data_IF_696518771496
#
_entry.id   IF_696518771496
#
_cell.length_a   1.000
_cell.length_b   1.000
_cell.length_c   1.000
_cell.angle_alpha   90.00
_cell.angle_beta   90.00
_cell.angle_gamma   90.00
#
_symmetry.space_group_name_H-M   'P 1'
#
loop_
_entity.id
_entity.type
_entity.pdbx_description
1 polymer ?
#
# COMPACT_ATOMS: atom_id res chain seq x y z
N UNK A 1 48.02 34.34 -36.63
CA UNK A 1 47.10 32.86 -36.38
C UNK A 1 46.54 32.29 -35.73
N UNK A 2 47.51 31.79 -34.41
CA UNK A 2 47.34 31.13 -33.18
C UNK A 2 46.34 31.92 -32.50
N UNK A 3 46.96 33.06 -31.76
CA UNK A 3 45.43 33.91 -31.37
C UNK A 3 44.26 33.92 -31.55
N UNK A 4 43.85 33.83 -33.01
CA UNK A 4 42.63 34.16 -32.96
C UNK A 4 42.01 32.61 -32.64
N UNK A 5 42.53 31.42 -33.42
CA UNK A 5 42.11 29.94 -32.96
C UNK A 5 41.56 30.32 -31.69
N UNK A 6 42.94 29.85 -30.85
CA UNK A 6 42.64 30.22 -28.96
C UNK A 6 41.16 31.28 -28.75
N UNK A 7 40.99 32.31 -29.66
CA UNK A 7 40.13 33.37 -29.15
C UNK A 7 38.55 32.73 -29.73
N UNK A 8 38.64 31.73 -30.96
CA UNK A 8 37.59 30.76 -31.19
C UNK A 8 37.17 29.90 -29.92
N UNK A 9 37.65 29.62 -29.64
CA UNK A 9 37.92 28.13 -28.90
C UNK A 9 37.47 28.38 -28.00
N UNK A 10 37.86 29.49 -26.92
CA UNK A 10 37.34 30.15 -25.75
C UNK A 10 35.73 30.77 -26.18
N UNK A 11 35.85 31.49 -27.42
CA UNK A 11 34.51 31.51 -27.09
C UNK A 11 33.39 30.52 -27.53
N UNK A 12 33.83 29.19 -28.20
CA UNK A 12 33.12 27.54 -28.26
C UNK A 12 32.63 27.12 -26.55
N UNK A 13 33.92 27.04 -26.07
CA UNK A 13 33.74 26.98 -24.71
C UNK A 13 33.10 27.62 -23.75
N UNK A 14 32.68 28.54 -24.58
CA UNK A 14 32.05 29.72 -23.56
C UNK A 14 30.17 29.30 -23.91
N UNK A 15 30.36 28.70 -25.29
CA UNK A 15 29.37 28.54 -25.50
C UNK A 15 28.36 27.25 -25.28
N UNK A 16 29.40 26.27 -25.20
CA UNK A 16 28.85 24.98 -23.99
C UNK A 16 28.70 25.56 -22.61
N UNK A 17 27.16 26.37 -22.83
CA UNK A 17 26.73 27.21 -21.48
C UNK A 17 26.41 26.31 -20.69
N UNK A 18 26.85 27.09 -19.55
CA UNK A 18 26.46 26.10 -17.92
C UNK A 18 24.73 25.76 -18.50
N UNK A 19 24.23 27.13 -19.14
CA UNK A 19 22.61 26.45 -19.42
C UNK A 19 22.26 25.09 -20.05
N UNK A 20 23.48 24.55 -20.85
CA UNK A 20 23.63 23.41 -21.46
C UNK A 20 23.57 22.11 -20.26
N UNK A 21 24.52 22.36 -19.26
CA UNK A 21 24.70 21.61 -18.05
C UNK A 21 23.22 21.50 -17.46
N UNK A 22 22.91 22.79 -17.28
CA UNK A 22 21.74 22.76 -16.55
C UNK A 22 20.37 22.13 -16.99
N UNK A 23 20.36 22.30 -18.36
CA UNK A 23 19.39 21.49 -19.13
C UNK A 23 19.65 19.42 -19.46
N UNK A 24 20.87 19.10 -18.78
CA UNK A 24 21.23 17.90 -19.47
C UNK A 24 20.82 17.68 -18.13
N UNK A 25 20.96 17.55 -16.67
CA UNK A 25 20.78 17.37 -15.31
C UNK A 25 19.18 17.79 -15.17
N UNK A 26 19.02 18.25 -15.93
CA UNK A 26 17.07 18.60 -15.88
C UNK A 26 16.42 17.35 -16.16
N UNK A 27 17.41 17.25 -17.62
CA UNK A 27 16.66 15.78 -18.57
C UNK A 27 17.20 14.33 -18.02
N UNK A 28 18.35 14.27 -17.13
CA UNK A 28 18.30 13.29 -16.06
C UNK A 28 17.70 13.07 -15.31
N UNK A 29 17.28 14.14 -14.21
CA UNK A 29 16.24 14.09 -13.03
C UNK A 29 14.99 13.75 -13.44
N UNK A 30 14.34 14.00 -14.95
CA UNK A 30 13.57 13.52 -15.52
C UNK A 30 13.41 11.94 -15.47
N UNK A 31 14.12 11.77 -16.26
CA UNK A 31 14.65 10.36 -16.40
C UNK A 31 14.39 9.24 -15.30
N UNK A 32 15.55 10.15 -13.93
CA UNK A 32 15.35 9.64 -12.88
C UNK A 32 13.59 9.06 -11.99
N UNK A 33 12.62 10.42 -11.77
CA UNK A 33 11.73 10.42 -11.36
C UNK A 33 11.09 9.62 -12.23
N UNK A 34 10.74 9.24 -13.29
CA UNK A 34 9.88 8.52 -14.55
C UNK A 34 10.67 7.14 -13.75
N UNK A 35 12.20 6.62 -13.90
CA UNK A 35 12.28 5.46 -13.82
C UNK A 35 11.78 4.84 -12.40
N UNK A 36 11.90 5.96 -11.04
CA UNK A 36 11.31 5.91 -9.79
C UNK A 36 9.69 5.57 -9.75
N UNK A 37 9.12 6.56 -10.17
CA UNK A 37 7.63 6.03 -10.53
C UNK A 37 7.17 4.77 -11.63
N UNK A 38 7.70 4.17 -12.21
CA UNK A 38 7.61 2.73 -12.86
C UNK A 38 7.73 2.05 -11.87
N UNK A 39 9.07 2.33 -11.05
CA UNK A 39 9.15 1.31 -10.17
C UNK A 39 8.27 1.18 -8.74
N UNK A 40 7.96 2.38 -8.54
CA UNK A 40 6.90 2.11 -7.17
C UNK A 40 5.66 1.98 -7.87
N UNK A 41 5.39 1.83 -9.07
CA UNK A 41 4.01 1.14 -9.81
C UNK A 41 4.37 -0.21 -10.12
N UNK A 42 5.15 -0.60 -10.03
CA UNK A 42 5.76 -2.32 -9.82
C UNK A 42 5.25 -2.80 -8.74
N UNK A 43 5.95 -1.92 -7.84
CA UNK A 43 5.99 -2.67 -6.29
C UNK A 43 4.66 -2.86 -5.72
N UNK A 44 3.65 -1.46 -6.14
CA UNK A 44 2.15 -1.06 -5.73
C UNK A 44 1.41 -2.65 -6.31
N UNK A 45 1.59 -2.81 -7.50
CA UNK A 45 1.03 -3.86 -8.29
C UNK A 45 1.67 -5.28 -7.80
N UNK A 46 2.85 -5.36 -7.35
CA UNK A 46 3.26 -6.62 -7.07
C UNK A 46 2.47 -6.83 -5.25
N UNK A 47 2.38 -5.73 -4.88
CA UNK A 47 1.79 -5.89 -2.95
C UNK A 47 0.32 -5.93 -3.51
N UNK A 48 -0.36 -5.26 -3.83
CA UNK A 48 -1.69 -5.33 -4.30
C UNK A 48 -2.29 -6.42 -4.66
N UNK A 49 -1.82 -7.61 -5.75
CA UNK A 49 -1.68 -8.77 -5.83
C UNK A 49 -1.49 -9.74 -4.81
N UNK A 50 -0.78 -9.31 -4.03
CA UNK A 50 -0.43 -10.11 -2.90
C UNK A 50 -1.53 -10.02 -1.78
N UNK A 51 -1.70 -8.85 -1.40
CA UNK A 51 -3.09 -8.84 -0.56
C UNK A 51 -4.25 -9.21 -1.27
N UNK A 52 -4.88 -8.88 -2.75
CA UNK A 52 -5.88 -9.01 -2.99
C UNK A 52 -6.30 -11.14 -3.00
N UNK A 53 -4.92 -11.61 -3.23
CA UNK A 53 -4.76 -13.18 -3.26
C UNK A 53 -5.24 -13.90 -1.77
N UNK A 54 -4.49 -13.01 -0.40
CA UNK A 54 -4.67 -13.33 1.30
C UNK A 54 -6.00 -13.00 1.31
N UNK A 55 -6.37 -11.68 0.80
CA UNK A 55 -8.05 -10.63 1.27
C UNK A 55 -9.05 -11.92 0.33
N UNK A 56 -9.45 -12.14 -0.48
CA UNK A 56 -9.81 -13.35 -0.94
C UNK A 56 -9.71 -14.92 -0.08
N UNK A 57 -9.08 -15.25 0.01
CA UNK A 57 -8.70 -16.64 0.39
C UNK A 57 -9.30 -16.64 2.10
N UNK A 58 -8.78 -15.70 3.08
CA UNK A 58 -8.94 -14.74 4.37
C UNK A 58 -10.88 -14.56 4.41
N UNK A 59 -11.02 -14.12 3.43
CA UNK A 59 -12.60 -13.95 2.70
C UNK A 59 -13.45 -14.90 2.65
N UNK A 60 -13.24 -15.74 2.17
CA UNK A 60 -13.43 -17.39 1.94
C UNK A 60 -13.86 -17.82 3.14
N UNK A 61 -12.42 -18.27 3.61
CA UNK A 61 -12.73 -19.02 5.20
C UNK A 61 -13.30 -18.20 6.12
N UNK A 62 -13.21 -17.50 6.32
CA UNK A 62 -13.93 -16.22 7.36
C UNK A 62 -15.80 -16.87 7.16
N UNK A 63 -16.39 -16.62 5.71
CA UNK A 63 -18.07 -17.00 5.40
C UNK A 63 -18.00 -18.57 5.83
N UNK A 64 -16.67 -19.33 4.93
CA UNK A 64 -17.21 -20.84 5.64
C UNK A 64 -17.26 -21.17 6.91
N UNK A 65 -16.43 -20.59 7.90
CA UNK A 65 -16.23 -20.93 9.21
C UNK A 65 -17.52 -20.23 9.41
N UNK A 66 -18.23 -19.09 8.98
CA UNK A 66 -19.15 -18.88 9.71
C UNK A 66 -20.72 -19.32 9.17
N UNK A 67 -20.53 -19.90 8.33
CA UNK A 67 -21.18 -21.28 8.36
C UNK A 67 -21.37 -22.30 8.56
N UNK A 68 -20.17 -22.75 9.03
CA UNK A 68 -19.74 -24.24 9.43
C UNK A 68 -20.47 -24.14 10.96
N UNK A 69 -19.87 -22.61 11.53
CA UNK A 69 -20.85 -22.35 13.18
C UNK A 69 -22.38 -22.17 12.97
N UNK A 70 -23.03 -21.92 12.22
CA UNK A 70 -24.48 -21.85 12.18
C UNK A 70 -24.73 -22.93 12.10
N UNK A 71 -24.53 -23.96 11.07
CA UNK A 71 -24.62 -25.69 11.02
C UNK A 71 -24.92 -26.08 12.50
N UNK A 72 -23.33 -25.89 13.43
CA UNK A 72 -23.01 -26.16 14.91
C UNK A 72 -24.03 -26.10 15.62
N UNK A 73 -24.47 -24.92 15.42
CA UNK A 73 -25.68 -24.49 16.20
C UNK A 73 -26.71 -24.87 15.84
N UNK A 74 -27.27 -25.23 14.44
CA UNK A 74 -28.51 -25.38 14.59
C UNK A 74 -28.71 -27.18 14.90
N UNK A 75 -27.42 -27.87 14.55
CA UNK A 75 -27.48 -29.13 15.53
C UNK A 75 -27.76 -29.51 16.65
N UNK A 76 -26.89 -28.50 17.63
CA UNK A 76 -27.09 -28.32 18.88
C UNK A 76 -28.55 -27.71 19.40
N UNK A 77 -29.73 -26.91 18.57
CA UNK A 77 -30.74 -26.52 18.81
C UNK A 77 -31.59 -27.94 18.91
N UNK A 78 -31.23 -28.77 17.73
CA UNK A 78 -31.80 -30.20 17.66
C UNK A 78 -31.26 -31.39 19.25
N UNK A 79 -29.96 -30.89 19.23
CA UNK A 79 -29.73 -31.87 20.50
C UNK A 79 -30.20 -31.29 21.74
N UNK A 80 -30.44 -30.70 22.09
CA UNK A 80 -30.86 -30.01 23.43
C UNK A 80 -32.91 -29.98 23.40
N UNK A 81 -33.21 -30.72 24.56
CA UNK A 81 -34.85 -30.61 24.80
C UNK A 81 -34.97 -29.43 25.53
N UNK A 82 -34.72 -28.34 24.73
CA UNK A 82 -35.88 -27.09 24.52
C UNK A 82 -36.48 -26.50 23.71
N UNK A 83 -37.41 -26.39 23.94
CA UNK A 83 -38.53 -26.46 22.83
C UNK A 83 -37.37 -25.59 21.62
N UNK A 84 -37.66 -25.95 20.11
CA UNK A 84 -37.46 -25.41 19.53
C UNK A 84 -36.96 -24.29 18.73
N UNK A 85 -37.57 -23.65 18.92
CA UNK A 85 -38.38 -21.74 19.14
C UNK A 85 -36.66 -21.26 19.87
N UNK A 86 -37.02 -21.56 21.43
CA UNK A 86 -35.72 -21.12 22.46
C UNK A 86 -34.31 -21.36 21.67
N UNK A 87 -34.44 -23.07 21.50
CA UNK A 87 -32.87 -22.90 21.08
C UNK A 87 -32.24 -22.27 19.91
N UNK A 88 -33.53 -22.04 18.40
CA UNK A 88 -32.75 -21.75 17.28
C UNK A 88 -32.28 -20.51 18.28
N UNK A 89 -33.25 -18.99 18.88
CA UNK A 89 -32.93 -17.68 19.50
C UNK A 89 -32.03 -17.42 20.16
N UNK A 90 -31.55 -18.69 20.95
CA UNK A 90 -30.19 -18.57 21.77
C UNK A 90 -28.73 -19.10 20.79
N UNK A 91 -29.17 -19.40 19.75
CA UNK A 91 -28.32 -19.74 18.96
C UNK A 91 -27.93 -18.51 18.03
N UNK A 92 -29.05 -17.89 17.67
CA UNK A 92 -28.77 -16.72 16.84
C UNK A 92 -27.91 -15.16 17.33
N UNK A 93 -28.58 -15.26 18.56
CA UNK A 93 -27.91 -14.54 19.72
C UNK A 93 -26.23 -14.61 19.75
N UNK A 94 -25.81 -15.91 19.86
CA UNK A 94 -24.52 -15.99 20.08
C UNK A 94 -23.88 -15.98 18.92
N UNK A 95 -24.34 -15.87 17.61
CA UNK A 95 -23.78 -15.97 16.24
C UNK A 95 -23.74 -14.48 15.96
N UNK A 96 -24.71 -13.46 16.55
CA UNK A 96 -24.85 -11.98 16.22
C UNK A 96 -23.44 -11.44 17.09
N UNK A 97 -22.98 -12.14 18.33
CA UNK A 97 -22.35 -11.71 19.40
C UNK A 97 -20.98 -11.83 18.68
N UNK A 98 -20.64 -13.41 18.49
CA UNK A 98 -19.41 -13.39 18.13
C UNK A 98 -19.12 -12.54 16.24
N UNK A 99 -20.48 -12.58 15.77
CA UNK A 99 -19.90 -11.96 14.36
C UNK A 99 -19.75 -10.75 14.43
N UNK A 100 -20.48 -9.75 15.80
CA UNK A 100 -20.22 -8.83 15.81
C UNK A 100 -18.89 -8.49 16.74
N UNK A 101 -18.59 -9.26 17.57
CA UNK A 101 -16.98 -9.21 18.44
C UNK A 101 -15.95 -9.37 17.24
N UNK A 102 -16.21 -9.93 16.36
CA UNK A 102 -14.90 -10.81 15.13
C UNK A 102 -15.00 -9.13 14.05
N UNK A 103 -16.34 -8.38 13.37
CA UNK A 103 -16.14 -7.47 13.16
C UNK A 103 -15.62 -6.50 13.73
N UNK A 104 -15.69 -6.23 14.50
CA UNK A 104 -15.15 -5.15 15.62
C UNK A 104 -13.72 -5.23 15.77
N UNK A 105 -12.88 -6.42 16.29
CA UNK A 105 -11.94 -6.70 16.22
C UNK A 105 -11.14 -6.38 14.96
N UNK A 106 -11.79 -7.12 13.33
CA UNK A 106 -11.19 -7.02 12.39
C UNK A 106 -11.11 -5.59 11.63
N UNK A 107 -12.48 -4.22 11.90
CA UNK A 107 -11.80 -3.01 12.11
C UNK A 107 -11.28 -2.39 12.80
N UNK A 108 -11.10 -3.00 14.02
CA UNK A 108 -9.65 -2.63 14.86
C UNK A 108 -8.23 -2.78 14.37
N UNK A 109 -8.12 -4.40 13.74
CA UNK A 109 -7.02 -4.83 13.65
C UNK A 109 -6.74 -4.30 11.75
N UNK A 110 -7.58 -3.52 10.97
CA UNK A 110 -7.46 -3.14 9.87
C UNK A 110 -6.23 -1.80 9.94
N UNK A 111 -5.37 -2.39 8.94
CA UNK A 111 -3.64 -1.71 9.50
C UNK A 111 -4.15 -0.07 8.81
N UNK A 112 -4.71 0.75 9.68
CA UNK A 112 -4.93 2.21 9.66
C UNK A 112 -4.06 3.43 8.16
N UNK A 113 -3.02 2.89 8.33
CA UNK A 113 -2.18 3.28 7.25
C UNK A 113 -1.57 2.00 6.07
N UNK A 114 -1.89 2.29 5.12
CA UNK A 114 -1.58 1.50 3.49
C UNK A 114 -0.17 2.41 3.33
N UNK A 115 0.77 1.57 3.14
CA UNK A 115 2.21 1.76 2.77
C UNK A 115 3.04 2.44 3.68
N UNK A 116 3.20 1.91 4.82
CA UNK A 116 4.68 2.53 5.86
C UNK A 116 5.70 2.61 5.78
N UNK A 117 6.14 2.16 4.64
CA UNK A 117 7.62 2.03 3.88
C UNK A 117 8.20 3.07 3.01
N UNK A 118 6.72 3.07 2.09
CA UNK A 118 6.78 4.88 1.33
C UNK A 118 6.81 5.60 2.11
N UNK A 119 5.88 5.60 2.86
CA UNK A 119 5.70 7.32 3.90
C UNK A 119 7.03 7.32 4.46
N UNK A 120 7.63 6.23 4.93
CA UNK A 120 8.61 6.27 6.14
C UNK A 120 9.93 6.99 4.82
N UNK A 121 10.40 6.74 3.57
CA UNK A 121 11.10 7.09 2.70
C UNK A 121 10.70 8.49 2.39
N UNK A 122 9.20 9.20 1.96
CA UNK A 122 9.10 10.54 1.92
C UNK A 122 9.13 11.45 3.12
N UNK A 123 9.02 10.72 4.12
CA UNK A 123 9.27 11.86 5.32
C UNK A 123 10.83 11.93 5.57
N UNK A 124 11.52 11.16 5.17
CA UNK A 124 13.46 11.04 5.26
C UNK A 124 13.85 12.22 4.40
N UNK A 125 13.27 12.04 3.19
CA UNK A 125 13.48 12.83 2.36
C UNK A 125 13.20 14.16 2.46
N UNK A 126 12.28 14.13 2.48
CA UNK A 126 12.00 16.05 3.38
C UNK A 126 12.21 16.35 4.31
N UNK A 127 13.18 15.97 5.59
CA UNK A 127 13.91 16.23 6.43
C UNK A 127 15.23 17.04 5.80
N UNK A 128 16.16 15.51 4.73
CA UNK A 128 16.97 16.00 4.45
C UNK A 128 16.89 17.11 3.63
N UNK A 129 15.81 17.67 2.82
CA UNK A 129 16.28 18.46 1.98
C UNK A 129 15.57 20.22 2.56
N UNK A 130 15.21 19.85 4.39
CA UNK A 130 14.54 21.25 4.58
C UNK A 130 16.23 21.65 5.43
N UNK A 131 17.10 20.76 5.79
CA UNK A 131 18.69 20.50 5.91
C UNK A 131 19.51 21.68 4.92
N UNK A 132 19.29 21.32 3.57
CA UNK A 132 19.88 21.96 2.58
C UNK A 132 19.35 23.66 2.12
N UNK A 133 18.32 23.51 3.08
CA UNK A 133 18.00 24.77 2.12
C UNK A 133 17.94 26.32 3.69
N UNK A 134 18.72 25.31 4.95
CA UNK A 134 18.70 26.57 5.81
C UNK A 134 20.29 26.64 5.75
#
# INVERSE_FOLDING_TARGET
MELESERMEREQLRHLSTADLIKHALTEARLLVKAEVLHAKKELKEEAKAARTSGILLGAAFVLVLCALSALFVALGLALPVGPALGVLIVGVALLLVTGLLAFVGVKKLPKKPLPHTQARLRTDLTLTRETLQ
#
